data_IF_482157369421
#
_entry.id   IF_482157369421
#
_cell.length_a   1.000
_cell.length_b   1.000
_cell.length_c   1.000
_cell.angle_alpha   90.00
_cell.angle_beta   90.00
_cell.angle_gamma   90.00
#
_symmetry.space_group_name_H-M   'P 1'
#
loop_
_entity.id
_entity.type
_entity.pdbx_description
1 polymer ?
#
# COMPACT_ATOMS: atom_id res chain seq x y z
N UNK A 1 -30.10 -17.84 -20.93
CA UNK A 1 -29.24 -18.90 -20.73
C UNK A 1 -27.60 -18.96 -21.40
N UNK A 2 -27.53 -18.70 -22.78
CA UNK A 2 -26.50 -18.46 -23.89
C UNK A 2 -25.38 -17.51 -23.67
N UNK A 3 -25.39 -15.96 -23.66
CA UNK A 3 -25.03 -14.95 -23.31
C UNK A 3 -23.72 -14.74 -22.13
N UNK A 4 -24.08 -15.35 -21.20
CA UNK A 4 -23.51 -15.90 -19.45
C UNK A 4 -22.30 -16.94 -19.85
N UNK A 5 -22.66 -17.67 -20.56
CA UNK A 5 -20.92 -18.60 -21.06
C UNK A 5 -20.31 -17.73 -21.90
N UNK A 6 -20.53 -17.14 -22.61
CA UNK A 6 -19.95 -16.63 -23.77
C UNK A 6 -18.56 -15.65 -23.49
N UNK A 7 -18.61 -15.08 -22.68
CA UNK A 7 -17.89 -13.91 -22.47
C UNK A 7 -16.68 -15.00 -21.59
N UNK A 8 -16.36 -15.77 -20.61
CA UNK A 8 -15.77 -16.65 -20.21
C UNK A 8 -15.21 -17.81 -21.18
N UNK A 9 -15.64 -18.14 -22.18
CA UNK A 9 -15.35 -18.80 -23.32
C UNK A 9 -14.12 -17.89 -24.37
N UNK A 10 -14.87 -17.05 -24.76
CA UNK A 10 -14.13 -15.77 -25.77
C UNK A 10 -13.28 -15.04 -24.86
N UNK A 11 -12.61 -14.75 -23.89
CA UNK A 11 -11.49 -14.08 -22.95
C UNK A 11 -10.44 -14.57 -23.95
N UNK A 12 -9.88 -15.77 -24.39
CA UNK A 12 -8.64 -15.73 -24.58
C UNK A 12 -8.69 -15.80 -26.16
N UNK A 13 -9.75 -15.39 -27.17
CA UNK A 13 -9.95 -15.43 -28.14
C UNK A 13 -9.39 -14.07 -29.15
N UNK A 14 -8.56 -14.02 -29.62
CA UNK A 14 -7.71 -12.91 -29.62
C UNK A 14 -8.35 -11.63 -30.50
N UNK A 15 -9.03 -10.61 -30.27
CA UNK A 15 -9.66 -9.94 -31.21
C UNK A 15 -9.24 -8.33 -31.72
N UNK A 16 -7.97 -8.25 -30.69
CA UNK A 16 -6.77 -7.22 -31.04
C UNK A 16 -5.75 -7.96 -31.51
N UNK A 17 -5.10 -7.20 -32.31
CA UNK A 17 -3.71 -7.48 -32.88
C UNK A 17 -2.68 -7.70 -32.03
N UNK A 18 -1.62 -8.20 -32.29
CA UNK A 18 -1.00 -8.45 -31.43
C UNK A 18 0.20 -7.54 -30.86
N UNK A 19 0.06 -6.41 -31.54
CA UNK A 19 1.03 -5.31 -31.03
C UNK A 19 0.25 -4.45 -29.82
N UNK A 20 -0.60 -4.74 -30.35
CA UNK A 20 -1.35 -3.83 -29.32
C UNK A 20 -2.10 -4.50 -27.70
N UNK A 21 -1.67 -5.78 -28.03
CA UNK A 21 -2.30 -6.73 -26.68
C UNK A 21 -1.08 -6.44 -25.95
N UNK A 22 -1.38 -6.76 -24.42
CA UNK A 22 -0.70 -6.34 -23.22
C UNK A 22 0.45 -7.52 -23.56
N UNK A 23 1.60 -7.41 -22.31
CA UNK A 23 2.18 -8.46 -22.05
C UNK A 23 2.41 -10.08 -21.71
N UNK A 24 0.96 -9.33 -20.58
CA UNK A 24 0.56 -10.40 -19.62
C UNK A 24 -0.43 -11.33 -20.33
N UNK A 25 -1.40 -10.65 -21.21
CA UNK A 25 -2.08 -11.43 -22.28
C UNK A 25 -1.61 -12.32 -23.19
N UNK A 26 -0.30 -11.79 -23.48
CA UNK A 26 0.28 -12.80 -24.59
C UNK A 26 1.18 -13.86 -23.95
N UNK A 27 1.65 -13.67 -22.57
CA UNK A 27 1.95 -14.50 -21.56
C UNK A 27 1.09 -15.97 -21.21
N UNK A 28 0.00 -15.37 -21.08
CA UNK A 28 -1.30 -16.25 -21.00
C UNK A 28 -1.79 -17.19 -21.97
N UNK A 29 -1.50 -16.22 -23.17
CA UNK A 29 -1.85 -17.27 -24.67
C UNK A 29 -0.78 -18.33 -24.75
N UNK A 30 0.30 -18.51 -23.84
CA UNK A 30 1.30 -19.43 -24.12
C UNK A 30 0.66 -20.84 -23.72
N UNK A 31 0.53 -22.06 -25.03
CA UNK A 31 0.19 -22.99 -24.70
C UNK A 31 0.87 -23.87 -22.96
N UNK A 32 1.76 -23.60 -22.88
CA UNK A 32 1.52 -24.39 -22.06
C UNK A 32 0.91 -23.69 -20.84
N UNK A 33 0.38 -22.37 -20.75
CA UNK A 33 -0.14 -21.47 -19.56
C UNK A 33 -1.64 -21.92 -19.83
N UNK A 34 -2.08 -23.11 -20.34
CA UNK A 34 -3.62 -23.25 -20.58
C UNK A 34 -3.92 -23.68 -19.08
N UNK A 35 -3.30 -23.62 -17.59
CA UNK A 35 -4.16 -23.90 -16.74
C UNK A 35 -4.19 -22.65 -16.11
N UNK A 36 -3.88 -21.62 -16.22
CA UNK A 36 -3.96 -20.49 -15.80
C UNK A 36 -4.70 -19.36 -16.52
N UNK A 37 -5.23 -20.06 -17.64
CA UNK A 37 -6.05 -19.73 -18.21
C UNK A 37 -7.82 -20.36 -17.91
N UNK A 38 -7.96 -21.45 -17.76
CA UNK A 38 -8.69 -22.27 -17.00
C UNK A 38 -9.12 -21.15 -15.40
N UNK A 39 -8.23 -21.21 -14.72
CA UNK A 39 -8.34 -20.14 -13.33
C UNK A 39 -9.19 -18.89 -13.87
N UNK A 40 -8.68 -18.60 -15.36
CA UNK A 40 -9.27 -16.81 -15.29
C UNK A 40 -10.76 -17.37 -15.65
N UNK A 41 -11.18 -18.21 -16.95
CA UNK A 41 -12.11 -18.84 -17.09
C UNK A 41 -13.34 -18.80 -15.94
N UNK A 42 -12.71 -19.78 -14.88
CA UNK A 42 -13.45 -19.99 -13.53
C UNK A 42 -14.16 -18.82 -13.36
N UNK A 43 -13.29 -17.33 -12.77
CA UNK A 43 -13.29 -16.43 -12.54
C UNK A 43 -14.44 -15.63 -13.38
N UNK A 44 -14.27 -15.72 -14.75
CA UNK A 44 -15.10 -14.93 -15.32
C UNK A 44 -16.77 -15.76 -15.20
N UNK A 45 -17.28 -17.10 -14.91
CA UNK A 45 -18.40 -17.60 -15.03
C UNK A 45 -19.58 -16.95 -14.34
N UNK A 46 -20.59 -16.53 -15.31
CA UNK A 46 -21.63 -15.62 -15.21
C UNK A 46 -21.49 -14.09 -14.63
N UNK A 47 -19.96 -13.77 -15.73
CA UNK A 47 -19.88 -12.52 -15.87
C UNK A 47 -20.60 -11.70 -17.14
N UNK A 48 -20.84 -10.44 -16.98
CA UNK A 48 -21.36 -9.58 -17.77
C UNK A 48 -20.72 -8.93 -18.32
N UNK A 49 -20.27 -9.02 -19.73
CA UNK A 49 -19.86 -7.86 -20.57
C UNK A 49 -20.70 -6.77 -20.92
N UNK A 50 -21.31 -5.82 -20.31
CA UNK A 50 -22.48 -5.08 -20.47
C UNK A 50 -22.22 -3.95 -22.02
N UNK A 51 -21.26 -3.46 -21.89
CA UNK A 51 -20.97 -2.52 -23.17
C UNK A 51 -20.33 -3.12 -24.11
N UNK A 52 -19.32 -4.59 -24.26
CA UNK A 52 -19.15 -5.17 -25.38
C UNK A 52 -17.50 -4.77 -25.26
N UNK A 53 -16.88 -3.99 -24.28
CA UNK A 53 -15.66 -4.29 -24.30
C UNK A 53 -15.05 -4.46 -23.56
N UNK A 54 -15.26 -5.71 -22.73
CA UNK A 54 -14.53 -6.10 -21.31
C UNK A 54 -13.66 -7.13 -22.14
N UNK A 55 -13.62 -7.44 -23.33
CA UNK A 55 -13.05 -8.75 -24.02
C UNK A 55 -11.80 -7.75 -24.18
N UNK A 56 -12.19 -6.44 -25.28
CA UNK A 56 -10.84 -5.88 -25.68
C UNK A 56 -10.06 -5.15 -24.73
N UNK A 57 -10.71 -4.98 -23.71
CA UNK A 57 -9.70 -4.32 -22.69
C UNK A 57 -9.21 -5.15 -21.76
N UNK A 58 -9.64 -6.61 -21.75
CA UNK A 58 -8.82 -7.62 -21.26
C UNK A 58 -7.32 -7.91 -21.68
N UNK A 59 -7.71 -7.62 -23.06
CA UNK A 59 -6.33 -7.81 -24.14
C UNK A 59 -5.16 -6.64 -24.36
N UNK A 60 -6.02 -5.66 -24.16
CA UNK A 60 -5.05 -4.27 -24.35
C UNK A 60 -4.76 -3.90 -22.82
N UNK A 61 -5.49 -3.57 -21.88
CA UNK A 61 -5.41 -2.87 -21.06
C UNK A 61 -5.77 -4.01 -19.59
N UNK A 62 -4.92 -5.26 -19.66
CA UNK A 62 -5.31 -6.71 -18.76
C UNK A 62 -5.37 -5.90 -17.33
N UNK A 63 -4.48 -5.22 -16.74
CA UNK A 63 -4.93 -5.26 -15.37
C UNK A 63 -6.01 -4.66 -14.56
N UNK A 64 -6.46 -3.99 -15.28
CA UNK A 64 -7.67 -3.16 -14.97
C UNK A 64 -8.96 -4.29 -15.47
N UNK A 65 -9.33 -4.87 -16.06
CA UNK A 65 -10.01 -6.03 -16.41
C UNK A 65 -9.56 -7.10 -15.22
N UNK A 66 -8.68 -7.28 -14.91
CA UNK A 66 -8.21 -8.46 -14.49
C UNK A 66 -8.64 -8.18 -12.79
N UNK A 67 -8.71 -7.03 -12.40
CA UNK A 67 -8.90 -6.66 -11.14
C UNK A 67 -10.44 -6.22 -11.05
N UNK A 68 -11.15 -5.95 -12.23
CA UNK A 68 -12.59 -5.87 -12.00
C UNK A 68 -13.05 -7.17 -12.16
N UNK A 69 -12.48 -8.61 -12.68
CA UNK A 69 -13.29 -9.69 -12.68
C UNK A 69 -12.60 -10.53 -11.71
N UNK A 70 -11.41 -9.88 -11.18
CA UNK A 70 -10.89 -10.75 -9.39
C UNK A 70 -12.07 -10.39 -8.54
N UNK A 71 -12.73 -9.30 -8.57
CA UNK A 71 -13.53 -8.25 -7.56
C UNK A 71 -14.52 -9.08 -7.62
N UNK A 72 -15.46 -9.24 -9.19
CA UNK A 72 -16.34 -10.49 -9.29
C UNK A 72 -16.59 -11.50 -8.45
N UNK A 73 -15.28 -12.33 -9.09
CA UNK A 73 -14.72 -13.78 -8.57
C UNK A 73 -15.05 -13.52 -7.04
N UNK A 74 -14.19 -12.55 -6.33
CA UNK A 74 -14.28 -12.17 -4.84
C UNK A 74 -15.76 -12.12 -4.37
N UNK A 75 -16.28 -11.59 -4.73
CA UNK A 75 -17.80 -11.17 -4.28
C UNK A 75 -19.07 -12.42 -4.46
N UNK A 76 -18.57 -13.46 -5.48
CA UNK A 76 -19.36 -14.02 -5.67
C UNK A 76 -19.01 -15.65 -4.98
N UNK A 77 -17.55 -15.63 -4.73
CA UNK A 77 -17.19 -16.86 -3.52
C UNK A 77 -17.56 -16.48 -2.28
N UNK A 78 -17.86 -15.15 -1.92
CA UNK A 78 -18.85 -15.08 -0.45
C UNK A 78 -19.65 -14.78 -0.56
N UNK A 79 -20.62 -15.28 -1.56
CA UNK A 79 -22.42 -15.52 -1.61
C UNK A 79 -23.13 -14.08 -1.86
N UNK A 80 -22.34 -13.39 -2.39
CA UNK A 80 -23.46 -12.01 -3.03
C UNK A 80 -24.06 -12.20 -4.02
N UNK A 81 -24.91 -11.39 -4.23
CA UNK A 81 -25.65 -11.30 -5.47
C UNK A 81 -25.67 -10.34 -6.24
N UNK A 82 -25.25 -10.31 -7.03
CA UNK A 82 -24.60 -9.35 -8.31
C UNK A 82 -26.55 -8.87 -8.97
N UNK A 83 -27.11 -7.65 -9.43
CA UNK A 83 -27.65 -7.21 -9.99
C UNK A 83 -26.89 -6.15 -11.02
N UNK A 84 -27.73 -7.10 -12.11
CA UNK A 84 -27.41 -6.45 -13.42
C UNK A 84 -28.35 -5.34 -14.11
N UNK A 85 -29.05 -5.23 -13.76
CA UNK A 85 -30.20 -4.05 -14.04
C UNK A 85 -29.75 -2.26 -14.37
N UNK A 86 -28.24 -2.37 -13.86
CA UNK A 86 -27.75 -1.11 -14.33
C UNK A 86 -26.55 -0.90 -15.04
N UNK A 87 -25.85 -0.13 -15.60
CA UNK A 87 -24.54 -0.34 -16.36
C UNK A 87 -23.24 0.05 -15.67
N UNK A 88 -23.87 1.06 -14.72
CA UNK A 88 -22.54 1.69 -13.71
C UNK A 88 -23.30 2.09 -12.22
N UNK A 89 -22.66 1.91 -11.08
CA UNK A 89 -21.40 1.95 -10.94
C UNK A 89 -21.01 0.37 -11.34
N UNK A 90 -19.67 0.07 -11.30
CA UNK A 90 -19.05 -1.51 -11.83
C UNK A 90 -19.79 -2.60 -11.44
N UNK A 91 -20.28 -3.20 -9.92
CA UNK A 91 -21.30 -3.85 -9.68
C UNK A 91 -22.12 -3.33 -8.57
N UNK A 92 -23.13 -3.86 -8.60
CA UNK A 92 -23.92 -3.66 -7.27
C UNK A 92 -24.16 -5.11 -6.86
N UNK A 93 -24.04 -5.22 -5.52
CA UNK A 93 -24.25 -6.93 -4.63
C UNK A 93 -24.64 -6.80 -3.73
N UNK A 94 -26.09 -7.59 -3.24
CA UNK A 94 -26.62 -7.00 -1.96
C UNK A 94 -27.06 -5.73 -1.47
N UNK A 95 -27.18 -4.48 -2.55
CA UNK A 95 -26.97 -3.25 -2.37
C UNK A 95 -26.04 -2.43 -1.63
N UNK A 96 -24.82 -3.29 -1.81
CA UNK A 96 -23.88 -2.75 -1.92
C UNK A 96 -23.21 -2.26 -3.42
N UNK A 97 -22.46 -1.38 -3.23
CA UNK A 97 -22.15 -0.22 -4.79
C UNK A 97 -20.71 -0.65 -4.87
N UNK A 98 -20.30 -1.06 -5.90
CA UNK A 98 -18.66 -1.43 -5.71
C UNK A 98 -18.34 -0.82 -6.76
N UNK A 99 -17.07 0.19 -7.06
CA UNK A 99 -16.67 0.89 -8.67
C UNK A 99 -15.20 0.44 -8.17
N UNK A 100 -14.56 -0.64 -9.14
CA UNK A 100 -13.64 -1.00 -9.55
C UNK A 100 -12.62 0.23 -9.98
N UNK A 101 -11.06 0.51 -9.51
CA UNK A 101 -9.86 0.64 -9.86
C UNK A 101 -8.58 0.38 -9.70
N UNK A 102 -7.52 0.94 -10.20
CA UNK A 102 -6.23 0.31 -10.10
C UNK A 102 -5.18 1.68 -10.01
N UNK A 103 -4.25 1.71 -9.10
CA UNK A 103 -3.29 2.62 -9.61
C UNK A 103 -2.26 2.19 -10.57
N UNK A 104 -2.07 3.07 -11.91
CA UNK A 104 -1.43 2.59 -12.75
C UNK A 104 0.06 3.38 -12.56
N UNK A 105 1.39 3.09 -13.60
CA UNK A 105 2.59 3.47 -13.78
C UNK A 105 2.04 5.19 -14.20
N UNK A 106 3.01 5.88 -13.98
CA UNK A 106 2.76 7.36 -15.08
C UNK A 106 3.27 7.18 -16.48
N UNK A 107 2.76 7.33 -17.17
CA UNK A 107 3.15 7.71 -18.74
C UNK A 107 4.42 8.01 -19.12
N UNK A 108 4.80 9.37 -18.64
CA UNK A 108 5.90 9.65 -19.12
C UNK A 108 7.46 9.12 -18.31
N UNK A 109 7.42 8.58 -16.89
CA UNK A 109 8.81 8.15 -16.53
C UNK A 109 8.34 6.53 -15.89
N UNK A 110 9.37 6.04 -15.71
CA UNK A 110 9.65 4.60 -15.24
C UNK A 110 9.75 4.65 -13.38
N UNK A 111 9.25 4.11 -12.47
CA UNK A 111 9.38 3.92 -11.47
C UNK A 111 9.71 2.30 -11.09
N UNK A 112 11.31 2.29 -10.62
CA UNK A 112 11.78 1.00 -10.06
C UNK A 112 12.12 0.85 -8.51
N UNK A 113 11.43 1.56 -7.44
CA UNK A 113 11.77 1.33 -6.14
C UNK A 113 11.42 0.19 -5.84
N UNK A 114 10.68 -0.78 -5.91
CA UNK A 114 10.51 -2.07 -5.33
C UNK A 114 11.64 -3.03 -5.87
N UNK A 115 11.78 -2.96 -7.55
CA UNK A 115 13.27 -3.87 -8.05
C UNK A 115 14.42 -3.36 -7.32
N UNK A 116 14.67 -2.30 -6.87
CA UNK A 116 15.65 -1.97 -6.51
C UNK A 116 15.97 -2.45 -4.82
N UNK A 117 14.74 -2.44 -4.20
CA UNK A 117 14.40 -2.64 -2.70
C UNK A 117 14.90 -4.21 -2.58
N UNK A 118 14.64 -4.89 -3.60
CA UNK A 118 15.06 -6.37 -3.12
C UNK A 118 16.37 -7.01 -3.49
N UNK A 119 17.13 -5.87 -3.79
CA UNK A 119 18.64 -5.95 -3.74
C UNK A 119 19.42 -4.91 -3.11
N UNK A 120 19.10 -4.23 -2.68
CA UNK A 120 19.13 -3.00 -1.60
C UNK A 120 19.56 -3.48 -0.39
N UNK A 121 20.39 -2.81 0.45
CA UNK A 121 20.83 -3.65 1.71
C UNK A 121 21.28 -2.29 2.97
N UNK A 122 20.86 -2.45 4.11
CA UNK A 122 21.27 -1.34 4.83
C UNK A 122 20.17 -0.12 4.71
N UNK A 123 21.29 0.91 5.11
CA UNK A 123 20.48 2.22 5.04
C UNK A 123 19.52 2.43 3.78
N UNK A 124 20.17 1.77 2.59
CA UNK A 124 19.84 1.85 0.98
C UNK A 124 18.37 1.56 0.86
N UNK A 125 18.66 -0.12 1.96
CA UNK A 125 17.03 -0.46 1.30
C UNK A 125 15.69 0.24 2.19
N UNK A 126 16.31 1.02 3.42
CA UNK A 126 15.27 1.94 3.77
C UNK A 126 14.56 2.79 3.73
N UNK A 127 15.50 3.71 2.60
CA UNK A 127 15.39 4.64 1.42
C UNK A 127 14.65 4.35 0.54
N UNK A 128 15.00 3.22 -0.45
CA UNK A 128 14.01 2.79 -1.35
C UNK A 128 12.62 2.21 -1.00
N UNK A 129 12.36 1.89 0.40
CA UNK A 129 11.31 1.12 1.15
C UNK A 129 10.45 2.93 1.68
N UNK A 130 10.89 3.29 1.58
CA UNK A 130 10.11 4.93 1.60
C UNK A 130 9.61 5.49 0.48
N UNK A 131 10.93 5.40 -0.38
CA UNK A 131 10.21 5.84 -1.66
C UNK A 131 9.86 5.08 -2.97
N UNK A 132 9.66 3.82 -2.30
CA UNK A 132 8.14 3.19 -3.15
C UNK A 132 6.97 3.12 -2.23
N UNK A 133 7.17 3.30 -0.75
CA UNK A 133 5.53 3.56 -0.66
C UNK A 133 4.78 5.58 -0.78
N UNK A 134 5.71 5.95 -0.55
CA UNK A 134 5.24 7.39 -1.01
C UNK A 134 4.58 7.19 -2.43
N UNK A 135 5.68 6.78 -3.25
CA UNK A 135 5.42 6.65 -4.67
C UNK A 135 3.89 5.95 -4.83
N UNK A 136 3.64 5.00 -4.03
CA UNK A 136 2.20 4.02 -4.45
C UNK A 136 1.23 5.00 -3.75
N UNK A 137 1.66 5.61 -2.45
CA UNK A 137 0.57 6.25 -2.21
C UNK A 137 0.05 7.64 -2.60
N UNK A 138 1.29 8.11 -3.78
CA UNK A 138 0.81 9.33 -4.90
C UNK A 138 0.13 8.80 -5.34
N UNK A 139 0.30 7.37 -5.73
CA UNK A 139 -1.08 6.78 -7.21
C UNK A 139 -1.97 6.77 -6.73
N UNK A 140 -1.99 6.09 -5.70
CA UNK A 140 -3.24 5.17 -4.65
C UNK A 140 -4.29 6.39 -4.89
N UNK A 141 -3.75 7.43 -4.29
CA UNK A 141 -4.55 9.09 -3.81
C UNK A 141 -5.29 9.56 -5.02
N UNK A 142 -4.27 9.57 -6.10
CA UNK A 142 -4.93 10.17 -8.06
C UNK A 142 -6.05 8.90 -7.88
N UNK A 143 -5.73 7.99 -7.87
CA UNK A 143 -7.00 6.46 -8.38
C UNK A 143 -7.92 6.90 -7.90
N UNK A 144 -7.90 7.13 -6.18
CA UNK A 144 -9.16 7.23 -5.32
C UNK A 144 -10.12 8.27 -5.57
N UNK A 145 -8.90 9.40 -5.40
CA UNK A 145 -9.76 10.74 -5.68
C UNK A 145 -10.53 10.75 -7.11
N UNK A 146 -10.04 10.27 -8.03
CA UNK A 146 -10.75 10.26 -9.19
C UNK A 146 -12.23 9.89 -8.97
N UNK A 147 -12.25 8.68 -8.45
CA UNK A 147 -14.14 8.12 -7.87
C UNK A 147 -14.34 8.44 -7.13
N UNK A 148 -13.93 9.43 -6.48
CA UNK A 148 -14.89 9.67 -5.19
C UNK A 148 -15.30 11.45 -6.07
N UNK A 149 -14.76 11.65 -7.15
CA UNK A 149 -14.79 12.86 -7.97
C UNK A 149 -15.99 12.38 -8.71
N UNK A 150 -15.88 11.05 -9.16
CA UNK A 150 -17.08 10.38 -10.45
C UNK A 150 -18.48 10.31 -9.24
N UNK A 151 -18.09 9.87 -8.13
CA UNK A 151 -19.48 9.59 -7.35
C UNK A 151 -19.85 11.09 -6.98
N UNK A 152 -19.28 12.43 -6.40
CA UNK A 152 -19.92 13.43 -6.05
C UNK A 152 -20.46 13.99 -7.85
N UNK A 153 -20.32 13.61 -8.85
CA UNK A 153 -20.43 14.40 -10.02
C UNK A 153 -21.13 13.73 -10.73
N UNK A 154 -21.70 12.41 -10.25
CA UNK A 154 -22.50 11.55 -11.27
C UNK A 154 -23.26 10.43 -10.10
N UNK A 155 -22.26 9.34 -9.66
CA UNK A 155 -23.13 8.38 -8.91
C UNK A 155 -23.71 9.00 -8.16
N UNK A 156 -23.75 10.31 -7.17
CA UNK A 156 -24.87 10.36 -6.16
C UNK A 156 -26.44 11.14 -6.74
N UNK A 157 -26.16 11.13 -7.77
CA UNK A 157 -27.41 11.36 -8.80
C UNK A 157 -28.39 10.25 -9.36
N UNK A 158 -28.02 9.00 -9.28
CA UNK A 158 -28.74 7.67 -9.35
C UNK A 158 -29.75 7.33 -8.57
N UNK A 159 -30.65 7.04 -8.39
CA UNK A 159 -31.59 6.83 -7.32
C UNK A 159 -30.75 4.93 -7.15
N UNK A 160 -30.77 4.57 -7.58
CA UNK A 160 -30.26 3.18 -7.45
C UNK A 160 -28.98 2.72 -6.53
N UNK A 161 -28.38 4.13 -6.64
CA UNK A 161 -26.95 4.50 -5.94
C UNK A 161 -27.26 5.73 -4.68
N UNK A 162 -27.97 6.19 -4.58
CA UNK A 162 -28.48 6.77 -3.31
C UNK A 162 -28.90 6.00 -1.88
N UNK A 163 -28.22 6.49 -0.67
CA UNK A 163 -28.97 5.57 0.44
C UNK A 163 -28.01 4.43 0.72
N UNK A 164 -27.05 3.90 -0.61
CA UNK A 164 -26.55 2.68 -0.48
C UNK A 164 -24.97 2.82 -0.20
N UNK A 165 -24.33 2.04 0.37
CA UNK A 165 -23.23 2.01 1.00
C UNK A 165 -22.20 1.85 -0.22
N UNK A 166 -21.36 2.86 -0.86
CA UNK A 166 -20.31 3.24 -1.67
C UNK A 166 -18.65 2.61 -1.42
N UNK A 167 -18.53 1.48 -1.87
CA UNK A 167 -17.06 0.88 -2.02
C UNK A 167 -16.19 0.99 -2.55
N UNK A 168 -14.81 1.24 -2.74
CA UNK A 168 -14.35 1.41 -3.37
C UNK A 168 -13.42 0.72 -3.57
N UNK A 169 -13.07 -0.35 -4.58
CA UNK A 169 -11.96 -1.60 -4.91
C UNK A 169 -10.84 -1.17 -5.63
N UNK A 170 -9.63 -1.06 -4.96
CA UNK A 170 -8.40 -0.72 -5.59
C UNK A 170 -7.08 -1.57 -5.42
N UNK A 171 -6.40 -2.00 -6.45
CA UNK A 171 -5.54 -2.76 -6.20
C UNK A 171 -4.14 -2.09 -7.37
N UNK A 172 -2.82 -2.29 -6.25
CA UNK A 172 -1.66 -1.45 -6.74
C UNK A 172 -0.91 -1.99 -8.01
N UNK A 173 -0.74 -1.17 -9.23
CA UNK A 173 0.05 -1.68 -10.22
C UNK A 173 0.86 -0.96 -10.71
N UNK A 174 1.05 0.45 -9.96
CA UNK A 174 1.63 1.68 -9.70
C UNK A 174 3.32 1.03 -10.27
N UNK A 175 4.00 -0.26 -10.06
CA UNK A 175 5.26 -0.02 -10.74
C UNK A 175 5.60 -1.52 -10.40
N UNK A 176 6.57 -2.24 -11.17
CA UNK A 176 6.82 -3.35 -11.06
C UNK A 176 7.57 -4.06 -9.83
N UNK A 177 6.71 -5.14 -9.18
CA UNK A 177 6.65 -5.77 -7.70
C UNK A 177 6.26 -4.45 -6.50
N UNK A 178 4.74 -3.89 -7.64
CA UNK A 178 4.27 -3.10 -6.46
C UNK A 178 3.96 -4.22 -5.53
N UNK A 179 3.28 -5.26 -5.66
CA UNK A 179 3.34 -6.10 -4.40
C UNK A 179 4.15 -6.16 -2.64
N UNK A 180 5.11 -5.76 -3.23
CA UNK A 180 5.90 -5.14 -2.03
C UNK A 180 5.60 -4.26 -0.66
N UNK A 181 4.87 -3.35 -1.37
CA UNK A 181 4.31 -2.07 -0.63
C UNK A 181 3.42 -2.93 0.61
N UNK A 182 2.87 -3.80 0.53
CA UNK A 182 1.88 -4.34 1.62
C UNK A 182 0.68 -3.61 1.48
N UNK A 183 0.19 -2.97 2.72
CA UNK A 183 -0.66 -2.29 3.23
C UNK A 183 -0.37 -0.97 3.71
N UNK A 184 0.71 -0.78 3.04
CA UNK A 184 1.43 0.72 4.19
C UNK A 184 0.66 1.38 3.16
N UNK A 185 0.84 1.75 2.19
CA UNK A 185 0.78 2.98 1.38
C UNK A 185 -1.08 3.29 1.29
N UNK A 186 -1.78 2.28 1.26
CA UNK A 186 -2.75 2.42 1.57
C UNK A 186 -3.55 3.13 2.39
N UNK A 187 -2.54 2.32 3.83
CA UNK A 187 -3.26 2.38 5.38
C UNK A 187 -2.84 4.11 5.37
N UNK A 188 -1.68 4.65 4.59
CA UNK A 188 -1.44 5.90 4.82
C UNK A 188 -2.70 6.82 3.77
N UNK A 189 -2.99 6.39 2.65
CA UNK A 189 -3.97 7.03 1.57
C UNK A 189 -4.94 7.49 2.21
N UNK A 190 -5.61 6.63 3.24
CA UNK A 190 -7.06 6.17 4.03
C UNK A 190 -7.00 6.97 5.44
N UNK A 191 -6.16 6.50 5.92
CA UNK A 191 -6.04 7.10 7.36
C UNK A 191 -4.84 7.94 8.24
N UNK A 192 -4.05 8.30 7.04
CA UNK A 192 -2.54 8.91 7.44
C UNK A 192 -1.44 7.86 8.26
N UNK A 193 -2.38 6.70 8.85
CA UNK A 193 -1.33 5.99 9.55
C UNK A 193 -0.24 4.91 8.92
N UNK A 194 1.25 5.93 9.67
CA UNK A 194 2.48 5.35 9.05
C UNK A 194 3.53 4.12 9.99
N UNK A 195 4.14 4.07 10.11
CA UNK A 195 5.16 3.17 10.58
C UNK A 195 4.91 3.08 12.47
N UNK A 196 4.01 2.00 12.50
CA UNK A 196 4.26 1.78 14.12
C UNK A 196 5.92 2.28 14.98
N UNK A 197 5.97 2.77 15.75
CA UNK A 197 7.56 3.39 16.84
C UNK A 197 7.42 1.92 17.86
N UNK A 198 8.27 1.81 18.19
CA UNK A 198 9.16 0.98 19.43
C UNK A 198 10.06 1.22 19.45
N UNK A 199 10.56 0.94 21.15
CA UNK A 199 11.72 1.12 21.61
C UNK A 199 12.14 -0.07 22.25
N UNK A 200 13.14 -0.56 22.54
CA UNK A 200 14.03 -1.94 22.45
C UNK A 200 14.24 -1.40 24.21
N UNK A 201 13.78 -2.60 24.68
CA UNK A 201 13.55 -2.55 25.99
C UNK A 201 14.83 -3.26 26.75
N UNK A 202 15.98 -2.29 26.36
CA UNK A 202 17.65 -2.60 27.15
C UNK A 202 18.28 -3.98 27.36
N UNK A 203 17.96 -4.89 26.91
CA UNK A 203 18.31 -6.46 27.57
C UNK A 203 18.21 -7.42 26.60
N UNK A 204 17.89 -7.14 24.88
CA UNK A 204 17.46 -8.75 24.41
C UNK A 204 17.37 -8.12 23.09
N UNK A 205 18.49 -9.08 22.32
CA UNK A 205 18.05 -8.78 20.72
C UNK A 205 16.76 -9.71 19.95
N UNK A 206 16.05 -9.98 21.33
CA UNK A 206 14.73 -10.71 20.80
C UNK A 206 13.76 -9.33 20.54
N UNK A 207 12.99 -8.97 19.16
CA UNK A 207 12.50 -7.90 19.05
C UNK A 207 10.80 -8.66 20.15
N UNK A 208 10.79 -9.25 20.61
CA UNK A 208 9.54 -9.70 21.96
C UNK A 208 9.84 -8.77 22.53
N UNK A 209 10.76 -7.99 23.18
CA UNK A 209 10.93 -7.03 24.29
C UNK A 209 11.14 -5.54 23.54
N UNK A 210 10.04 -5.47 22.92
CA UNK A 210 9.39 -3.79 22.42
C UNK A 210 8.19 -3.54 22.81
N UNK A 211 8.54 -1.97 23.37
CA UNK A 211 7.71 -0.74 23.93
C UNK A 211 6.67 -0.55 23.07
N UNK A 212 5.98 -0.40 22.59
CA UNK A 212 5.12 0.16 21.64
C UNK A 212 4.46 1.77 21.98
N UNK A 213 5.39 2.79 21.24
CA UNK A 213 5.12 3.92 21.71
C UNK A 213 4.08 4.51 21.02
N UNK A 214 3.38 4.27 19.70
CA UNK A 214 2.61 5.02 19.17
C UNK A 214 3.12 4.40 17.80
N UNK A 215 1.97 5.68 16.95
CA UNK A 215 2.27 5.73 14.88
C UNK A 215 2.57 6.60 14.88
N UNK A 216 3.59 6.43 14.05
CA UNK A 216 4.02 8.04 13.28
C UNK A 216 2.97 8.40 11.75
N UNK A 217 2.12 9.53 12.07
CA UNK A 217 1.37 9.78 11.25
C UNK A 217 1.71 10.47 10.11
N UNK A 218 1.68 10.51 8.53
CA UNK A 218 1.63 10.94 7.43
C UNK A 218 0.92 11.11 6.92
N UNK A 219 0.80 13.01 6.90
CA UNK A 219 -0.35 13.83 6.93
C UNK A 219 -0.49 14.12 5.29
N UNK A 220 0.94 14.32 4.69
CA UNK A 220 0.53 14.44 3.19
C UNK A 220 1.93 13.65 2.75
N UNK A 221 1.74 13.78 1.47
CA UNK A 221 3.56 12.75 0.06
C UNK A 221 3.54 13.89 -0.63
N UNK A 222 4.35 13.93 -1.41
CA UNK A 222 5.05 15.12 -1.91
C UNK A 222 4.81 13.99 -3.19
N UNK A 223 4.68 15.01 -4.32
CA UNK A 223 4.25 14.18 -5.86
C UNK A 223 6.04 14.75 -6.45
N UNK A 224 6.36 14.09 -7.28
CA UNK A 224 7.78 13.98 -7.85
C UNK A 224 7.71 15.59 -8.54
N UNK A 225 6.54 16.25 -8.98
CA UNK A 225 6.71 17.90 -9.14
C UNK A 225 6.63 18.73 -8.10
N UNK A 226 6.87 18.27 -7.22
CA UNK A 226 6.95 19.14 -5.61
C UNK A 226 5.67 19.44 -4.80
N UNK A 227 4.35 19.04 -5.66
CA UNK A 227 3.12 19.23 -5.20
C UNK A 227 2.49 18.37 -4.18
N UNK A 228 2.27 19.16 -2.83
CA UNK A 228 1.89 18.09 -1.97
C UNK A 228 0.43 17.38 -2.02
N UNK A 229 0.18 16.33 -1.70
CA UNK A 229 -0.96 15.69 -1.54
C UNK A 229 -1.27 14.93 0.12
N UNK A 230 -1.98 15.58 0.76
CA UNK A 230 -2.75 15.42 1.91
C UNK A 230 -3.58 14.09 1.76
N UNK A 231 -2.92 13.36 2.80
CA UNK A 231 -3.33 11.81 3.02
C UNK A 231 -4.42 11.87 3.74
N UNK A 232 -5.13 10.47 4.38
CA UNK A 232 -6.20 10.72 5.43
C UNK A 232 -7.09 11.35 5.03
N UNK A 233 -7.70 10.13 3.80
CA UNK A 233 -9.04 10.42 3.01
C UNK A 233 -10.11 10.36 3.96
N UNK A 234 -10.45 9.18 5.12
CA UNK A 234 -11.11 8.69 5.51
C UNK A 234 -10.72 9.52 7.17
N UNK A 235 -9.83 10.29 7.20
CA UNK A 235 -10.02 11.26 8.93
C UNK A 235 -10.83 12.71 8.24
N UNK A 236 -11.57 12.69 6.95
CA UNK A 236 -11.89 13.94 6.61
C UNK A 236 -13.59 13.91 6.86
N UNK A 237 -14.71 14.74 7.14
CA UNK A 237 -15.90 14.39 7.08
C UNK A 237 -16.36 14.35 5.87
N UNK A 238 -15.87 15.09 4.77
CA UNK A 238 -16.08 15.41 3.66
C UNK A 238 -16.52 13.89 2.52
N UNK A 239 -15.28 13.11 2.84
CA UNK A 239 -15.59 11.71 2.26
C UNK A 239 -16.76 10.41 2.64
N UNK A 240 -17.74 11.16 3.74
CA UNK A 240 -18.16 10.61 4.45
C UNK A 240 -19.37 9.12 3.56
N UNK A 241 -19.67 9.69 2.59
CA UNK A 241 -20.42 9.00 1.40
C UNK A 241 -19.52 8.13 0.69
N UNK A 242 -18.49 7.82 0.70
CA UNK A 242 -17.37 6.45 0.92
C UNK A 242 -17.75 5.48 2.47
N UNK A 243 -17.77 4.51 2.05
CA UNK A 243 -18.22 3.53 3.18
C UNK A 243 -16.77 2.74 3.33
N UNK A 244 -16.17 2.60 2.68
CA UNK A 244 -15.27 1.35 2.71
C UNK A 244 -14.16 1.70 1.35
N UNK A 245 -13.27 0.79 1.55
CA UNK A 245 -11.90 0.32 0.38
C UNK A 245 -12.09 -1.11 0.68
N UNK A 246 -12.43 -1.61 -0.30
CA UNK A 246 -11.61 -2.79 -0.62
C UNK A 246 -10.49 -3.17 -1.10
N UNK A 247 -8.95 -3.80 -0.63
CA UNK A 247 -7.58 -3.76 -1.49
C UNK A 247 -7.28 -5.19 -1.42
N UNK A 248 -6.40 -5.74 -2.54
CA UNK A 248 -5.74 -6.02 -1.89
C UNK A 248 -4.18 -6.20 -3.12
N UNK A 249 -3.06 -6.04 -2.07
CA UNK A 249 -1.72 -6.29 -3.00
C UNK A 249 -1.31 -7.23 -3.46
N UNK A 250 -1.95 -8.65 -3.27
CA UNK A 250 -1.33 -9.88 -3.61
C UNK A 250 -2.66 -10.38 -4.95
N UNK A 251 -3.69 -9.78 -5.11
CA UNK A 251 -4.27 -9.61 -6.44
C UNK A 251 -3.51 -9.58 -7.79
N UNK A 252 -2.76 -10.03 -8.09
CA UNK A 252 -2.14 -10.49 -9.35
C UNK A 252 -1.74 -11.46 -9.99
N UNK A 253 -1.16 -11.14 -11.05
CA UNK A 253 -1.02 -12.99 -12.05
C UNK A 253 -0.88 -13.69 -10.80
N UNK A 254 0.28 -13.51 -10.27
CA UNK A 254 0.89 -15.09 -9.59
C UNK A 254 -0.11 -15.40 -8.53
N UNK A 255 -1.11 -14.90 -8.34
CA UNK A 255 -3.08 -15.23 -7.79
C UNK A 255 -3.36 -16.46 -8.61
N UNK A 256 -3.03 -16.43 -10.23
CA UNK A 256 -3.63 -17.31 -10.78
C UNK A 256 -2.56 -18.40 -10.53
N UNK A 257 -1.50 -18.04 -10.73
CA UNK A 257 -0.32 -18.92 -10.94
C UNK A 257 -0.55 -19.94 -9.61
N UNK A 258 -0.62 -19.64 -7.98
CA UNK A 258 -1.29 -20.26 -7.16
C UNK A 258 -2.56 -20.96 -7.00
N UNK A 259 -3.41 -20.56 -7.65
CA UNK A 259 -4.80 -21.44 -7.53
C UNK A 259 -4.70 -22.40 -9.05
N UNK A 260 -4.00 -21.84 -9.72
CA UNK A 260 -4.01 -23.22 -11.17
C UNK A 260 -3.31 -24.49 -10.62
N UNK A 261 -3.66 -25.81 -11.51
CA UNK A 261 -2.82 -26.95 -11.23
C UNK A 261 -1.56 -26.76 -11.49
N UNK A 262 -1.25 -26.09 -12.38
CA UNK A 262 0.59 -25.55 -13.09
C UNK A 262 1.07 -25.89 -12.21
N UNK A 263 2.53 -26.63 -12.24
CA UNK A 263 4.06 -26.08 -11.21
C UNK A 263 4.87 -26.17 -12.11
N UNK A 264 5.76 -25.03 -11.81
CA UNK A 264 6.60 -24.70 -12.71
C UNK A 264 7.98 -24.36 -11.80
N UNK A 265 8.15 -24.87 -10.14
CA UNK A 265 9.10 -25.26 -9.98
C UNK A 265 9.43 -23.58 -9.03
N UNK A 266 8.59 -23.06 -8.84
CA UNK A 266 9.02 -21.66 -8.54
C UNK A 266 8.67 -21.43 -6.71
N UNK A 267 9.44 -20.89 -6.26
CA UNK A 267 9.07 -20.48 -4.87
C UNK A 267 8.12 -19.01 -4.71
N UNK A 268 7.75 -19.17 -3.33
CA UNK A 268 6.90 -18.06 -3.00
C UNK A 268 7.47 -17.81 -1.90
N UNK A 269 8.20 -16.33 -1.42
CA UNK A 269 8.25 -15.80 -0.42
C UNK A 269 6.83 -14.95 0.10
N UNK A 270 6.43 -15.63 1.11
CA UNK A 270 4.75 -15.56 1.82
C UNK A 270 4.73 -14.77 3.15
N UNK A 271 4.40 -13.87 3.94
CA UNK A 271 4.11 -13.14 5.46
C UNK A 271 2.76 -13.67 5.35
N UNK A 272 2.71 -14.01 6.42
CA UNK A 272 1.38 -14.49 7.25
C UNK A 272 1.29 -13.77 8.38
N UNK A 273 -0.25 -13.12 8.40
CA UNK A 273 0.09 -12.92 10.26
C UNK A 273 -0.26 -13.53 11.07
N UNK A 274 -0.03 -13.79 12.36
CA UNK A 274 0.21 -14.43 13.39
C UNK A 274 -0.81 -13.76 14.80
N UNK A 275 -2.33 -14.10 14.78
CA UNK A 275 -3.00 -13.38 15.84
C UNK A 275 -2.14 -13.63 17.63
N UNK A 276 -1.52 -14.45 17.59
CA UNK A 276 -0.99 -14.89 18.91
C UNK A 276 0.72 -14.43 19.21
N UNK A 277 1.02 -13.44 18.30
CA UNK A 277 2.62 -12.79 18.01
C UNK A 277 2.09 -11.18 17.84
N UNK A 278 3.11 -10.79 18.26
CA UNK A 278 3.40 -9.23 17.54
C UNK A 278 4.27 -9.28 16.49
N UNK A 279 4.22 -9.97 15.76
CA UNK A 279 5.21 -10.59 14.43
C UNK A 279 4.57 -11.54 13.01
N UNK A 280 4.54 -11.15 12.51
CA UNK A 280 4.18 -11.99 11.24
C UNK A 280 5.27 -13.01 10.96
N UNK A 281 4.82 -14.16 10.56
CA UNK A 281 5.40 -14.93 10.00
C UNK A 281 5.81 -15.17 8.61
N UNK A 282 6.89 -15.10 8.45
CA UNK A 282 7.79 -15.06 7.23
C UNK A 282 7.79 -16.64 6.40
N UNK A 283 7.92 -17.08 5.39
CA UNK A 283 8.10 -18.66 4.93
C UNK A 283 8.44 -18.35 3.28
N UNK A 284 9.05 -19.38 3.01
CA UNK A 284 9.41 -19.80 1.85
C UNK A 284 8.78 -20.74 1.41
N UNK A 285 8.17 -21.34 0.70
CA UNK A 285 7.64 -22.43 -0.04
C UNK A 285 7.61 -22.37 -1.24
N UNK A 286 8.08 -23.95 -1.80
CA UNK A 286 7.58 -24.18 -3.60
C UNK A 286 6.29 -24.42 -3.86
N UNK A 287 6.05 -24.08 -4.90
CA UNK A 287 4.51 -23.90 -5.78
C UNK A 287 3.69 -25.59 -5.28
N UNK A 288 4.41 -26.49 -4.91
CA UNK A 288 4.25 -27.77 -4.70
C UNK A 288 3.11 -27.67 -3.18
N UNK A 289 3.66 -27.20 -2.36
CA UNK A 289 3.23 -26.91 -0.86
C UNK A 289 2.90 -25.85 -0.29
N UNK A 290 2.75 -24.72 -1.56
CA UNK A 290 2.11 -23.49 -1.15
C UNK A 290 0.60 -23.45 -1.88
N UNK A 291 -0.44 -22.95 -0.85
CA UNK A 291 -1.66 -22.98 -1.32
C UNK A 291 -1.95 -21.66 -0.58
N UNK A 292 -2.86 -20.86 -1.11
CA UNK A 292 -4.08 -19.95 -1.00
C UNK A 292 -5.10 -20.13 -1.42
N UNK A 293 -6.17 -19.29 -0.89
CA UNK A 293 -7.79 -19.49 -1.65
C UNK A 293 -7.79 -17.62 -2.33
N UNK A 294 -9.28 -17.93 -3.00
CA UNK A 294 -9.27 -16.94 -4.29
C UNK A 294 -9.33 -15.25 -2.90
N UNK A 295 -10.07 -15.67 -1.80
CA UNK A 295 -9.96 -14.07 -0.46
C UNK A 295 -8.35 -13.87 0.25
N UNK A 296 -7.82 -15.28 0.37
CA UNK A 296 -6.42 -14.65 0.54
C UNK A 296 -5.59 -13.46 0.65
N UNK A 297 -5.64 -12.31 0.90
CA UNK A 297 -4.55 -10.95 0.96
C UNK A 297 -5.29 -9.92 0.14
N UNK A 298 -7.09 -10.19 0.62
CA UNK A 298 -8.16 -9.09 0.58
C UNK A 298 -8.26 -8.46 2.07
N UNK A 299 -8.22 -6.90 1.98
CA UNK A 299 -8.56 -6.09 2.90
C UNK A 299 -9.75 -5.31 2.52
N UNK A 300 -10.44 -5.09 3.89
CA UNK A 300 -11.85 -4.24 3.58
C UNK A 300 -11.54 -3.07 5.06
N UNK A 301 -11.06 -1.59 4.25
CA UNK A 301 -10.45 -0.37 5.60
C UNK A 301 -12.09 0.11 5.26
N UNK A 302 -12.55 0.32 6.46
CA UNK A 302 -13.72 0.60 6.79
C UNK A 302 -13.51 2.69 7.38
N UNK A 303 -14.52 3.69 6.38
CA UNK A 303 -14.82 4.72 6.68
C UNK A 303 -14.88 4.98 8.23
N UNK A 304 -14.43 5.64 9.27
CA UNK A 304 -15.12 5.99 10.41
C UNK A 304 -16.21 6.96 10.29
N UNK A 305 -16.19 8.01 9.51
CA UNK A 305 -17.07 8.83 9.05
C UNK A 305 -18.46 7.79 8.07
N UNK A 306 -18.51 7.18 7.98
CA UNK A 306 -19.48 6.68 6.65
C UNK A 306 -20.42 6.69 7.08
N UNK A 307 -21.33 7.86 6.37
CA UNK A 307 -22.94 7.86 6.27
C UNK A 307 -24.04 6.85 6.43
N UNK A 308 -23.11 5.85 5.90
CA UNK A 308 -24.08 4.49 5.58
C UNK A 308 -22.81 3.53 5.43
N UNK A 309 -23.20 2.87 7.26
CA UNK A 309 -22.26 1.45 7.17
C UNK A 309 -23.63 0.46 6.99
N UNK A 310 -22.26 -0.51 7.25
CA UNK A 310 -23.17 -1.76 5.87
C UNK A 310 -22.56 -3.22 7.05
N UNK A 311 -23.58 -4.82 7.25
CA UNK A 311 -22.74 -5.64 8.00
C UNK A 311 -21.70 -5.89 7.25
N UNK A 312 -20.50 -6.02 7.66
CA UNK A 312 -19.32 -6.94 7.60
C UNK A 312 -18.96 -8.24 7.93
N UNK A 313 -20.06 -8.70 8.52
CA UNK A 313 -19.51 -10.07 8.38
C UNK A 313 -19.61 -11.43 7.44
N UNK A 314 -20.14 -10.92 6.55
CA UNK A 314 -20.04 -12.03 5.35
C UNK A 314 -18.47 -11.76 4.97
N UNK A 315 -17.63 -10.91 4.88
CA UNK A 315 -16.14 -10.65 4.58
C UNK A 315 -15.47 -11.28 5.32
N UNK A 316 -15.73 -10.81 6.52
CA UNK A 316 -14.93 -11.51 7.64
C UNK A 316 -15.11 -13.05 7.94
N UNK A 317 -16.30 -13.70 7.76
CA UNK A 317 -16.47 -15.39 7.60
C UNK A 317 -15.56 -15.57 6.53
N UNK A 318 -15.56 -14.93 5.48
CA UNK A 318 -14.46 -14.90 4.31
C UNK A 318 -13.22 -15.32 4.57
N UNK A 319 -12.59 -14.80 5.44
CA UNK A 319 -11.15 -14.69 5.80
C UNK A 319 -10.69 -13.19 4.79
N UNK A 320 -11.34 -12.32 4.92
CA UNK A 320 -11.24 -10.91 4.52
C UNK A 320 -10.75 -10.12 5.74
N UNK A 321 -9.12 -9.68 5.70
CA UNK A 321 -8.90 -8.83 6.99
C UNK A 321 -10.18 -7.36 6.87
N UNK A 322 -10.66 -7.09 8.07
CA UNK A 322 -11.24 -5.85 8.18
C UNK A 322 -10.59 -5.17 9.07
N UNK A 323 -10.26 -3.94 8.93
CA UNK A 323 -10.04 -3.18 9.81
C UNK A 323 -10.53 -1.20 10.01
N UNK A 324 -10.69 -0.73 11.00
CA UNK A 324 -11.08 0.36 11.31
C UNK A 324 -10.07 1.19 11.87
N UNK A 325 -9.92 2.50 11.29
CA UNK A 325 -9.26 3.45 12.40
C UNK A 325 -9.48 4.49 12.48
N UNK A 326 -8.85 5.39 13.72
CA UNK A 326 -9.82 6.59 14.13
C UNK A 326 -9.50 8.04 13.26
N UNK A 327 -9.96 8.91 13.18
CA UNK A 327 -9.18 10.07 12.63
C UNK A 327 -8.26 10.69 12.41
N UNK A 328 -7.20 9.82 14.08
CA UNK A 328 -6.07 10.46 13.95
C UNK A 328 -4.74 9.24 13.59
N UNK A 329 -5.78 8.06 12.92
CA UNK A 329 -4.76 7.43 12.73
C UNK A 329 -4.61 6.22 13.84
N UNK A 330 -5.11 6.40 15.15
CA UNK A 330 -5.40 4.68 15.72
C UNK A 330 -5.87 3.92 15.39
N UNK A 331 -5.48 2.64 15.38
CA UNK A 331 -6.24 0.93 14.28
C UNK A 331 -7.41 1.12 15.86
N UNK A 332 -8.68 1.15 16.01
CA UNK A 332 -9.94 1.02 16.17
C UNK A 332 -10.16 -0.73 16.78
N UNK A 333 -10.33 -0.77 15.75
CA UNK A 333 -10.86 -2.21 15.56
C UNK A 333 -9.44 -3.01 14.02
N UNK A 334 -9.62 -4.25 14.20
CA UNK A 334 -8.93 -5.31 13.11
C UNK A 334 -9.29 -6.54 13.18
N UNK A 335 -10.08 -7.50 12.07
CA UNK A 335 -10.61 -8.22 12.30
C UNK A 335 -9.77 -9.27 11.49
N UNK A 336 -8.21 -9.37 11.46
CA UNK A 336 -7.83 -10.37 10.37
C UNK A 336 -7.34 -11.91 11.11
N UNK A 337 -7.80 -13.00 10.46
CA UNK A 337 -8.13 -13.86 10.56
C UNK A 337 -6.40 -14.60 11.05
N UNK A 338 -6.39 -15.69 11.87
CA UNK A 338 -5.29 -15.77 11.89
C UNK A 338 -4.27 -16.41 10.66
N UNK A 339 -2.79 -16.64 10.32
CA UNK A 339 -2.55 -16.72 8.52
C UNK A 339 -2.85 -15.98 7.50
N UNK A 340 -3.91 -14.96 8.37
CA UNK A 340 -4.05 -14.31 7.02
C UNK A 340 -2.76 -13.72 6.53
N UNK A 341 -3.25 -13.79 4.71
CA UNK A 341 -2.01 -13.37 4.13
C UNK A 341 -1.70 -12.07 3.61
N UNK A 342 -0.55 -11.57 4.33
CA UNK A 342 -0.12 -9.96 4.10
C UNK A 342 0.85 -9.73 3.14
N UNK A 343 1.80 -10.73 2.56
CA UNK A 343 2.68 -10.64 1.31
C UNK A 343 2.33 -11.93 1.06
N UNK A 344 2.57 -11.40 -0.57
CA UNK A 344 3.17 -12.75 -1.50
C UNK A 344 3.65 -12.36 -2.86
N UNK A 345 5.30 -13.06 -2.86
CA UNK A 345 5.82 -12.84 -3.63
C UNK A 345 6.65 -13.96 -4.56
N UNK A 346 6.48 -13.94 -6.11
CA UNK A 346 6.65 -15.33 -6.99
C UNK A 346 8.69 -15.31 -6.71
N UNK A 347 9.04 -15.94 -6.29
CA UNK A 347 10.62 -16.27 -6.69
C UNK A 347 10.52 -17.23 -7.75
N UNK A 348 11.02 -16.70 -8.77
CA UNK A 348 11.04 -17.73 -10.64
C UNK A 348 12.29 -18.64 -9.70
N UNK A 349 12.45 -19.33 -10.66
CA UNK A 349 13.44 -20.44 -10.67
C UNK A 349 14.14 -19.79 -12.62
N UNK A 350 15.71 -19.70 -12.38
CA UNK A 350 16.34 -19.25 -13.76
C UNK A 350 15.83 -19.96 -15.26
N UNK A 351 15.19 -20.88 -15.55
CA UNK A 351 14.54 -21.52 -16.97
C UNK A 351 13.77 -20.80 -17.64
N UNK A 352 13.91 -19.81 -18.21
CA UNK A 352 12.97 -18.96 -19.13
C UNK A 352 12.74 -19.34 -20.24
N UNK A 353 11.93 -20.28 -21.11
CA UNK A 353 11.50 -20.88 -22.63
C UNK A 353 11.79 -19.65 -23.73
N UNK A 354 12.34 -19.93 -24.64
CA UNK A 354 12.47 -19.03 -25.55
C UNK A 354 11.50 -17.65 -26.10
N UNK A 355 10.30 -18.37 -26.03
CA UNK A 355 8.85 -17.39 -26.24
C UNK A 355 9.20 -16.31 -24.83
N UNK A 356 8.78 -16.36 -23.51
CA UNK A 356 8.68 -16.10 -22.86
C UNK A 356 9.84 -15.54 -22.78
N UNK A 357 11.12 -15.53 -23.07
CA UNK A 357 12.52 -14.39 -22.73
C UNK A 357 12.03 -13.39 -23.81
N UNK A 358 11.15 -13.73 -24.89
CA UNK A 358 10.96 -12.37 -26.12
C UNK A 358 10.40 -11.14 -25.61
N UNK A 359 9.09 -11.96 -24.92
CA UNK A 359 8.05 -11.22 -24.12
C UNK A 359 8.39 -10.48 -23.37
N UNK A 360 9.27 -11.06 -22.62
CA UNK A 360 10.39 -9.98 -21.58
C UNK A 360 11.21 -9.24 -22.10
N UNK A 361 11.79 -9.67 -22.71
CA UNK A 361 12.69 -8.29 -24.38
C UNK A 361 11.58 -7.18 -24.59
N UNK A 362 10.68 -7.45 -25.38
CA UNK A 362 9.89 -6.25 -25.76
C UNK A 362 9.53 -5.82 -24.29
N UNK A 363 8.68 -6.03 -22.66
CA UNK A 363 8.42 -5.28 -22.21
C UNK A 363 9.54 -4.71 -21.22
N UNK A 364 11.08 -5.17 -21.43
CA UNK A 364 12.27 -4.08 -20.80
C UNK A 364 12.20 -2.98 -21.81
N UNK A 365 12.47 -3.41 -23.44
CA UNK A 365 12.42 -2.56 -24.49
C UNK A 365 11.80 -1.52 -24.38
N UNK A 366 10.39 -1.63 -24.07
CA UNK A 366 9.18 -0.51 -24.13
C UNK A 366 9.56 0.71 -23.07
N UNK A 367 10.13 -0.48 -21.70
CA UNK A 367 10.32 0.27 -20.49
C UNK A 367 11.72 1.58 -20.15
N UNK A 368 12.66 0.63 -21.05
CA UNK A 368 13.84 1.62 -21.23
C UNK A 368 14.03 2.82 -21.95
N UNK A 369 13.20 3.18 -22.66
CA UNK A 369 12.35 3.92 -23.40
C UNK A 369 12.20 5.21 -22.37
N UNK A 370 11.63 5.20 -21.18
CA UNK A 370 11.07 6.21 -20.41
C UNK A 370 12.28 6.34 -19.45
N UNK A 371 12.44 7.93 -19.20
CA UNK A 371 13.25 8.56 -18.06
C UNK A 371 13.53 7.52 -16.59
N UNK A 372 14.34 7.39 -15.82
CA UNK A 372 13.53 6.62 -14.24
C UNK A 372 13.30 8.09 -13.32
N UNK A 373 11.96 7.74 -12.79
CA UNK A 373 11.47 8.84 -11.77
C UNK A 373 12.56 8.73 -10.46
N UNK A 374 13.20 9.98 -9.94
CA UNK A 374 13.70 9.58 -9.24
C UNK A 374 13.17 10.54 -7.59
N UNK A 375 13.29 10.42 -6.59
CA UNK A 375 12.88 11.17 -5.42
C UNK A 375 13.89 12.11 -5.22
N UNK A 376 13.56 13.56 -5.68
CA UNK A 376 14.05 14.18 -4.65
C UNK A 376 14.40 14.18 -3.39
N UNK A 377 15.11 14.13 -3.00
CA UNK A 377 16.27 13.58 -1.54
C UNK A 377 15.31 14.96 -0.81
N UNK A 378 14.42 14.77 -0.11
CA UNK A 378 14.45 16.05 1.18
C UNK A 378 15.77 16.47 2.13
N UNK A 379 16.83 17.31 1.34
CA UNK A 379 17.95 18.03 1.39
C UNK A 379 17.59 18.56 2.99
N UNK A 380 18.36 17.45 4.03
CA UNK A 380 18.64 18.04 5.44
C UNK A 380 19.79 19.16 5.01
N UNK A 381 19.53 20.46 4.84
CA UNK A 381 20.86 21.31 4.98
C UNK A 381 21.34 21.23 6.64
N UNK A 382 22.39 21.64 6.89
CA UNK A 382 23.01 21.78 8.14
C UNK A 382 22.09 22.82 8.75
N UNK A 383 21.76 23.35 10.29
CA UNK A 383 21.29 24.28 10.60
C UNK A 383 19.88 24.64 9.83
N UNK A 384 19.43 23.86 9.27
CA UNK A 384 17.70 24.01 8.80
C UNK A 384 17.03 22.61 9.63
N UNK A 385 16.23 23.77 9.89
CA UNK A 385 14.72 22.78 10.36
C UNK A 385 13.66 22.07 8.83
N UNK A 386 13.03 21.26 9.08
CA UNK A 386 12.38 20.57 8.32
C UNK A 386 11.18 19.88 8.81
N UNK A 387 10.43 20.16 8.31
CA UNK A 387 8.87 19.25 8.73
C UNK A 387 8.90 17.86 8.79
N UNK A 388 9.27 17.16 9.79
CA UNK A 388 9.17 15.70 9.33
C UNK A 388 7.34 15.62 9.68
N UNK A 389 6.86 14.38 8.91
CA UNK A 389 5.71 14.23 9.11
C UNK A 389 5.24 13.03 9.93
N UNK A 390 5.83 12.84 11.18
CA UNK A 390 5.71 12.07 11.99
C UNK A 390 5.13 12.49 13.38
N UNK A 391 3.99 12.56 13.52
CA UNK A 391 3.06 12.71 14.81
C UNK A 391 3.23 11.55 15.76
N UNK A 392 3.25 12.14 16.85
CA UNK A 392 3.37 10.53 18.00
C UNK A 392 2.09 11.00 18.79
N UNK A 393 1.75 9.82 19.63
CA UNK A 393 0.10 10.17 20.60
C UNK A 393 0.45 11.22 21.02
N UNK A 394 1.93 11.76 21.46
CA UNK A 394 1.82 13.08 22.14
C UNK A 394 2.63 14.15 21.72
N UNK A 395 3.02 13.95 20.98
CA UNK A 395 3.47 15.72 20.00
C UNK A 395 2.55 15.52 18.58
N UNK A 396 2.10 16.59 18.03
CA UNK A 396 1.37 17.35 17.05
C UNK A 396 2.10 17.93 15.84
N UNK A 397 3.34 18.25 16.65
CA UNK A 397 4.20 18.38 15.21
C UNK A 397 5.53 17.98 15.59
N UNK A 398 5.98 17.93 14.38
CA UNK A 398 7.48 17.01 14.45
C UNK A 398 8.33 18.03 13.43
N UNK A 399 9.60 18.45 13.93
CA UNK A 399 10.94 19.06 12.97
C UNK A 399 11.78 18.56 12.94
N UNK A 400 13.23 18.23 12.29
CA UNK A 400 14.11 17.80 12.22
C UNK A 400 15.36 18.65 11.08
N UNK A 401 16.41 18.60 12.16
CA UNK A 401 17.46 19.39 11.92
C UNK A 401 18.71 18.56 12.26
N UNK A 402 20.31 19.14 10.96
CA UNK A 402 20.93 18.53 11.65
C UNK A 402 22.02 19.45 11.43
N UNK A 403 22.84 19.38 12.91
CA UNK A 403 23.64 20.40 13.62
C UNK A 403 24.91 20.05 14.09
N UNK A 404 26.17 20.12 14.03
CA UNK A 404 27.16 20.13 14.28
C UNK A 404 27.44 18.24 14.76
N UNK A 405 26.86 17.48 13.75
CA UNK A 405 27.06 16.19 13.96
C UNK A 405 26.28 15.51 14.60
N UNK A 406 24.92 16.57 14.77
CA UNK A 406 23.82 15.77 15.76
C UNK A 406 22.48 16.08 14.91
N UNK A 407 21.54 15.01 15.17
CA UNK A 407 20.50 15.22 14.79
C UNK A 407 19.82 15.63 15.79
N UNK A 408 18.95 16.90 15.52
CA UNK A 408 17.48 17.50 16.49
C UNK A 408 16.65 17.09 16.05
N UNK A 409 15.72 17.10 16.77
CA UNK A 409 14.11 16.63 16.66
C UNK A 409 13.37 17.73 17.27
N UNK A 410 12.84 18.41 16.75
CA UNK A 410 11.84 19.74 17.57
C UNK A 410 10.35 19.42 17.18
N UNK A 411 10.15 19.20 18.60
CA UNK A 411 8.57 18.83 18.69
C UNK A 411 7.79 19.67 19.50
N UNK A 412 6.22 19.84 19.19
CA UNK A 412 5.20 20.30 19.87
C UNK A 412 4.68 19.20 20.92
N UNK A 413 4.29 19.39 21.86
CA UNK A 413 3.32 18.87 22.44
C UNK A 413 2.08 18.65 22.19
N UNK A 414 1.14 18.24 22.61
CA UNK A 414 -0.37 17.79 21.98
C UNK A 414 -1.35 18.02 23.31
N UNK A 415 -0.73 17.80 24.61
CA UNK A 415 -0.97 18.53 26.04
C UNK A 415 -1.60 20.22 25.79
N UNK A 416 -0.03 20.92 26.06
CA UNK A 416 -0.45 21.96 26.71
C UNK A 416 0.01 22.87 25.36
N UNK A 417 0.95 22.51 24.02
CA UNK A 417 0.87 23.04 23.14
C UNK A 417 2.35 23.45 22.88
N UNK A 418 3.11 23.54 24.20
CA UNK A 418 4.51 24.09 24.09
C UNK A 418 5.81 23.01 23.38
N UNK A 419 6.65 23.91 23.09
CA UNK A 419 7.96 22.82 22.03
C UNK A 419 8.74 22.81 22.85
N UNK A 420 9.29 21.64 22.63
CA UNK A 420 10.59 21.22 22.91
C UNK A 420 11.62 20.60 22.01
N UNK A 421 12.80 19.71 22.60
CA UNK A 421 13.79 18.80 21.38
C UNK A 421 14.61 18.30 21.76
N UNK A 422 14.80 16.91 21.26
CA UNK A 422 16.01 15.90 21.31
C UNK A 422 16.69 15.64 20.51
N UNK A 423 18.08 15.43 21.47
CA UNK A 423 18.73 15.55 20.04
C UNK A 423 20.26 14.83 20.50
N UNK A 424 20.96 13.40 19.45
CA UNK A 424 21.54 13.10 19.46
C UNK A 424 23.02 12.89 18.62
N UNK A 425 24.03 12.69 18.77
CA UNK A 425 25.31 12.89 18.06
C UNK A 425 25.45 11.76 16.88
N UNK A 426 23.83 11.12 16.80
CA UNK A 426 24.26 10.22 15.02
C UNK A 426 23.74 10.64 14.40
N UNK A 427 23.36 10.22 13.09
CA UNK A 427 23.22 11.09 12.21
C UNK A 427 21.56 10.19 11.82
N UNK A 428 20.38 10.51 12.22
CA UNK A 428 19.43 9.89 12.42
C UNK A 428 18.10 10.11 11.15
N UNK A 429 17.77 9.17 10.06
CA UNK A 429 16.85 9.10 9.12
C UNK A 429 15.71 9.22 9.28
N UNK A 430 15.25 8.57 10.25
CA UNK A 430 13.54 8.46 10.79
C UNK A 430 13.70 8.49 12.05
N UNK A 431 13.06 8.69 12.93
CA UNK A 431 11.94 8.92 14.33
C UNK A 431 12.36 7.51 14.80
N UNK A 432 12.51 6.00 14.37
CA UNK A 432 12.78 4.91 14.64
C UNK A 432 13.86 4.68 14.93
N UNK A 433 14.52 5.41 13.84
CA UNK A 433 15.93 5.12 13.98
C UNK A 433 16.92 6.11 14.96
N UNK A 434 16.06 7.40 15.15
CA UNK A 434 16.42 8.28 16.35
C UNK A 434 16.37 7.45 17.66
N UNK A 435 15.15 6.60 18.02
CA UNK A 435 14.62 6.03 19.33
C UNK A 435 15.53 4.55 19.20
N UNK A 436 15.99 3.62 18.42
CA UNK A 436 17.19 2.54 18.03
C UNK A 436 18.38 3.33 18.72
N UNK A 437 18.83 4.10 18.01
CA UNK A 437 20.35 4.86 18.58
C UNK A 437 20.34 4.81 19.24
N UNK A 438 19.21 6.15 20.35
CA UNK A 438 19.92 5.97 22.08
C UNK A 438 19.49 5.04 22.63
N UNK A 439 18.52 3.90 21.98
CA UNK A 439 18.36 3.01 23.34
C UNK A 439 19.72 1.86 23.69
N UNK A 440 20.51 2.16 22.26
CA UNK A 440 21.77 1.21 22.40
C UNK A 440 22.52 2.14 22.65
N UNK A 441 23.28 3.04 23.45
CA UNK A 441 23.91 3.73 24.00
C UNK A 441 23.30 4.27 25.44
N UNK A 442 24.10 4.50 26.08
CA UNK A 442 24.03 5.52 27.70
C UNK A 442 23.86 6.37 27.59
N UNK A 443 23.08 6.91 28.34
CA UNK A 443 22.35 8.17 28.64
C UNK A 443 23.17 9.75 28.27
N UNK A 444 24.58 9.50 28.05
CA UNK A 444 25.83 10.53 27.88
C UNK A 444 25.64 11.18 26.03
N UNK A 445 24.96 10.45 25.27
CA UNK A 445 24.85 10.77 24.26
C UNK A 445 23.33 11.92 23.28
N UNK A 446 22.47 11.60 24.74
CA UNK A 446 21.44 11.77 24.47
C UNK A 446 21.36 13.69 25.12
N UNK A 447 20.52 14.45 24.52
CA UNK A 447 19.71 15.92 24.87
C UNK A 447 18.48 15.50 25.04
N UNK A 448 18.36 16.46 25.89
CA UNK A 448 16.54 16.49 25.81
C UNK A 448 16.24 17.67 26.67
N UNK A 449 15.47 18.23 26.31
CA UNK A 449 14.11 19.71 26.72
C UNK A 449 12.98 19.33 26.35
N UNK A 450 12.21 19.22 27.77
CA UNK A 450 11.12 18.26 27.43
C UNK A 450 9.77 19.74 27.51
N UNK A 451 9.88 21.30 27.99
CA UNK A 451 8.96 21.68 28.49
C UNK A 451 9.73 23.21 28.01
N UNK A 452 8.92 24.23 28.13
CA UNK A 452 9.49 25.94 27.92
C UNK A 452 9.48 26.54 27.18
N UNK A 453 9.50 26.34 25.52
CA UNK A 453 9.80 27.01 24.22
C UNK A 453 8.23 27.49 23.63
N UNK A 454 7.70 28.81 23.32
CA UNK A 454 6.91 29.24 22.83
C UNK A 454 6.76 28.81 20.85
N UNK A 455 8.01 28.79 20.63
CA UNK A 455 8.22 28.67 19.40
C UNK A 455 9.14 27.52 19.17
N UNK A 456 9.16 26.64 17.47
CA UNK A 456 10.01 26.11 17.16
C UNK A 456 11.34 26.36 16.65
N UNK A 457 11.60 27.50 16.64
CA UNK A 457 12.76 27.97 16.74
C UNK A 457 13.22 28.75 17.58
N UNK A 458 12.61 28.99 18.99
CA UNK A 458 13.49 28.79 20.12
C UNK A 458 14.36 27.47 20.76
N UNK A 459 12.84 26.48 21.17
CA UNK A 459 13.13 25.52 21.07
C UNK A 459 14.74 25.01 20.54
N UNK A 460 14.50 25.11 18.42
CA UNK A 460 16.06 24.69 17.56
C UNK A 460 17.21 26.02 18.68
N UNK A 461 16.77 27.06 18.93
CA UNK A 461 18.34 27.79 18.95
C UNK A 461 18.86 27.29 19.94
N UNK A 462 17.83 26.75 21.17
CA UNK A 462 18.70 25.95 22.68
C UNK A 462 18.75 25.08 22.25
N UNK A 463 18.32 23.97 21.42
CA UNK A 463 19.27 22.80 21.18
C UNK A 463 20.42 22.95 20.54
N UNK A 464 20.87 23.82 19.78
CA UNK A 464 21.93 24.07 19.22
C UNK A 464 23.22 24.83 20.40
N UNK A 465 22.38 25.84 21.33
CA UNK A 465 23.32 25.72 22.55
C UNK A 465 23.60 24.68 22.95
N UNK A 466 23.24 24.02 23.76
CA UNK A 466 22.91 22.95 24.27
C UNK A 466 24.17 21.91 24.05
N UNK A 467 24.05 21.58 22.35
CA UNK A 467 24.91 20.96 21.56
C UNK A 467 26.46 21.66 21.30
N UNK A 468 26.51 22.64 21.31
CA UNK A 468 27.86 24.01 21.08
C UNK A 468 28.35 23.66 22.89
N UNK A 469 28.10 23.83 23.74
CA UNK A 469 28.01 23.69 25.39
C UNK A 469 28.58 21.99 25.85
N UNK A 470 28.27 21.31 25.23
CA UNK A 470 28.67 19.93 25.39
C UNK A 470 30.03 19.93 24.58
N UNK A 471 30.01 20.34 23.07
CA UNK A 471 31.42 20.05 22.45
C UNK A 471 32.39 21.01 22.98
N UNK A 472 32.36 21.87 23.71
CA UNK A 472 32.74 22.90 24.62
C UNK A 472 33.45 22.02 25.90
N UNK A 473 32.60 21.57 26.54
CA UNK A 473 32.75 20.29 27.80
C UNK A 473 33.55 18.94 27.51
N UNK A 474 34.09 18.62 26.05
CA UNK A 474 34.36 17.52 25.79
C UNK A 474 35.87 18.03 24.74
N UNK A 475 36.45 19.06 24.86
CA UNK A 475 37.73 19.36 24.23
C UNK A 475 37.24 19.72 22.70
N UNK A 476 36.26 19.54 21.65
CA UNK A 476 36.29 19.92 20.64
C UNK A 476 36.45 21.31 20.27
#
# INVERSE_FOLDING_TARGET
MGKKYEIAKKLFDPVVIQEKQSNIFRYLMLEENLPYRTVIQEWASNFIDRDGKFITEFQTTFNSSFWELYIFAVLNEIGFKNSYNYPSPDFIFNDLIFECTISNPPDDVRANFAKLFLTASGEKKLELRRDMIEFSCVRLMNSISAKIKKYKEYYSKLDYVKNKPFIICITPFDQEHSQLQGTEAIIQCLYAAGTPLFMDDGNSNSISDRTFLGINLVKSVIKHSGTSIDTGLFCKPENSFVSAVLFSSTATISKVHTLSSKRDGSNFSVTRFNKNSKFSNEFIFSDTNYNETLVDGVSLFLNPFADIKFDVSKFQNAGIGVSLYSSEGKLLFSNYPDNFLLHRSKISSCIIGSEKHKILEDTRSKEKSRPLLTYQKIKYHEDQLVCVDAIHDNYKEQWKAYYKGWTIFVVQCSVDNDWGWLANNTKSSTMQDFITNNSKRGIITLLIEASFFTTKEEAFLDAKRAILNKLKNYGF
#
